data_IF_076394908486
#
_entry.id   IF_076394908486
#
_cell.length_a   1.000
_cell.length_b   1.000
_cell.length_c   1.000
_cell.angle_alpha   90.00
_cell.angle_beta   90.00
_cell.angle_gamma   90.00
#
_symmetry.space_group_name_H-M   'P 1'
#
loop_
_entity.id
_entity.type
_entity.pdbx_description
1 polymer ?
#
# COMPACT_ATOMS: atom_id res chain seq x y z
N UNK A 1 -24.27 -15.63 21.61
CA UNK A 1 -23.71 -14.37 21.29
C UNK A 1 -22.03 -14.40 20.82
N UNK A 2 -21.59 -14.75 20.02
CA UNK A 2 -19.94 -14.42 19.74
C UNK A 2 -19.32 -13.13 19.80
N UNK A 3 -18.20 -13.51 21.15
CA UNK A 3 -17.44 -12.32 21.50
C UNK A 3 -16.92 -11.89 20.80
N UNK A 4 -16.63 -10.39 20.03
CA UNK A 4 -15.76 -10.04 18.96
C UNK A 4 -14.55 -10.07 19.41
N UNK A 5 -13.93 -9.81 18.21
CA UNK A 5 -12.48 -9.94 18.28
C UNK A 5 -12.11 -8.45 18.22
N UNK A 6 -10.70 -8.07 19.49
CA UNK A 6 -10.36 -6.70 19.43
C UNK A 6 -8.50 -6.65 18.82
N UNK A 7 -8.45 -5.48 18.21
CA UNK A 7 -7.44 -5.47 17.10
C UNK A 7 -6.68 -3.76 17.46
N UNK A 8 -5.41 -3.64 17.71
CA UNK A 8 -4.44 -2.50 17.65
C UNK A 8 -4.21 -1.95 16.60
N UNK A 9 -3.89 -0.85 15.87
CA UNK A 9 -3.17 -0.30 14.50
C UNK A 9 -2.33 0.84 15.23
N UNK A 10 -1.16 -0.03 15.23
CA UNK A 10 -0.36 1.74 15.09
C UNK A 10 0.21 1.94 14.62
N UNK A 11 -0.45 3.31 14.40
CA UNK A 11 -0.06 4.84 12.96
C UNK A 11 1.11 5.54 13.98
N UNK A 12 2.59 5.67 13.22
CA UNK A 12 3.32 6.17 13.68
C UNK A 12 3.29 7.17 12.81
N UNK A 13 3.98 8.68 13.88
CA UNK A 13 3.73 9.96 13.02
C UNK A 13 4.68 10.29 11.76
N UNK A 14 4.03 11.55 11.15
CA UNK A 14 5.17 11.21 9.71
C UNK A 14 6.71 11.93 10.60
N UNK A 15 7.39 11.86 9.67
CA UNK A 15 8.70 11.89 10.14
C UNK A 15 9.20 11.10 10.91
N UNK A 16 8.76 10.14 11.54
CA UNK A 16 9.43 8.81 12.35
C UNK A 16 10.77 8.32 11.06
N UNK A 17 11.70 7.64 11.54
CA UNK A 17 12.61 7.27 10.96
C UNK A 17 12.59 5.73 10.35
N UNK A 18 11.47 5.60 10.58
CA UNK A 18 10.40 4.07 10.58
C UNK A 18 9.03 4.13 9.14
N UNK A 19 8.68 5.45 8.68
CA UNK A 19 7.80 5.33 8.12
C UNK A 19 7.78 5.90 6.79
N UNK A 20 7.73 5.07 5.25
CA UNK A 20 7.79 5.76 4.28
C UNK A 20 6.57 6.70 3.59
N UNK A 21 7.43 7.77 3.00
CA UNK A 21 6.34 8.60 2.14
C UNK A 21 6.36 7.32 0.88
N UNK A 22 4.66 7.25 0.62
CA UNK A 22 5.30 6.31 -0.79
C UNK A 22 4.15 7.46 -1.90
N UNK A 23 3.82 8.65 -2.01
CA UNK A 23 2.99 9.51 -2.42
C UNK A 23 3.80 9.24 -3.74
N UNK A 24 2.67 9.26 -4.91
CA UNK A 24 3.52 9.09 -5.91
C UNK A 24 3.93 7.75 -7.00
N UNK A 25 3.75 6.94 -6.04
CA UNK A 25 4.54 5.81 -5.54
C UNK A 25 3.59 4.47 -5.94
N UNK A 26 2.49 4.41 -5.58
CA UNK A 26 1.25 2.97 -5.42
C UNK A 26 0.60 3.66 -6.64
N UNK A 27 1.00 2.38 -7.26
CA UNK A 27 -0.28 1.60 -8.56
C UNK A 27 -1.04 0.43 -8.50
N UNK A 28 -2.42 0.78 -8.84
CA UNK A 28 -3.31 -0.22 -9.42
C UNK A 28 -2.97 -0.77 -10.18
N UNK A 29 -2.76 -2.00 -10.91
CA UNK A 29 -2.94 -2.38 -11.98
C UNK A 29 -4.40 -3.45 -12.22
N UNK A 30 -4.20 -3.40 -13.82
CA UNK A 30 -5.97 -3.76 -14.64
C UNK A 30 -5.33 -5.53 -14.48
N UNK A 31 -5.07 -5.98 -13.22
CA UNK A 31 -4.19 -7.34 -13.84
C UNK A 31 -4.17 -8.02 -12.23
N UNK A 32 -4.33 -9.51 -11.96
CA UNK A 32 -3.96 -9.70 -10.54
C UNK A 32 -2.72 -10.18 -11.15
N UNK A 33 -1.29 -9.92 -10.12
CA UNK A 33 -0.22 -10.79 -9.59
C UNK A 33 -0.40 -11.63 -8.79
N UNK A 34 0.47 -13.20 -8.95
CA UNK A 34 0.34 -14.33 -7.84
C UNK A 34 0.97 -14.29 -7.06
N UNK A 35 2.26 -13.72 -7.48
CA UNK A 35 3.30 -13.46 -6.28
C UNK A 35 3.48 -12.19 -5.45
N UNK A 36 3.71 -12.35 -4.05
CA UNK A 36 3.10 -11.40 -3.29
C UNK A 36 4.46 -11.33 -2.75
N UNK A 37 5.35 -10.37 -3.00
CA UNK A 37 6.91 -10.24 -2.13
C UNK A 37 7.43 -8.88 -3.38
N UNK A 38 8.97 -8.51 -2.48
CA UNK A 38 9.84 -7.62 -3.10
C UNK A 38 9.97 -7.72 -4.47
N UNK A 39 9.94 -6.49 -5.33
CA UNK A 39 9.98 -6.36 -6.58
C UNK A 39 10.67 -4.88 -6.90
N UNK A 40 11.30 -5.14 -8.05
CA UNK A 40 12.21 -4.27 -8.53
C UNK A 40 11.61 -2.90 -9.36
N UNK A 41 9.86 -2.44 -8.97
CA UNK A 41 9.46 -1.49 -9.32
C UNK A 41 10.26 -0.85 -10.21
N UNK A 42 11.09 0.19 -9.42
CA UNK A 42 11.64 1.37 -9.87
C UNK A 42 12.84 1.02 -11.03
N UNK A 43 12.78 0.08 -11.33
CA UNK A 43 14.23 -0.43 -12.35
C UNK A 43 13.03 -1.15 -13.60
N UNK A 44 12.10 -1.60 -13.89
CA UNK A 44 11.14 -1.89 -14.39
C UNK A 44 9.82 -1.28 -15.15
N UNK A 45 9.29 -0.40 -13.85
CA UNK A 45 8.09 -0.07 -14.22
C UNK A 45 7.97 1.44 -14.05
N UNK A 46 8.29 2.07 -15.03
CA UNK A 46 8.74 3.78 -15.18
C UNK A 46 7.17 4.26 -16.31
N UNK A 47 6.51 4.91 -15.39
CA UNK A 47 5.32 5.32 -15.75
C UNK A 47 6.10 7.02 -16.60
N UNK A 48 5.24 7.21 -17.45
CA UNK A 48 5.80 8.70 -18.52
C UNK A 48 4.47 9.26 -18.48
N UNK A 49 4.49 10.68 -18.83
CA UNK A 49 3.51 11.83 -18.88
C UNK A 49 3.29 11.44 -20.43
N UNK A 50 2.24 11.20 -20.81
CA UNK A 50 1.45 11.22 -22.67
C UNK A 50 1.68 12.78 -22.81
N UNK A 51 1.49 13.70 -22.25
CA UNK A 51 0.88 15.27 -22.56
C UNK A 51 -0.83 14.79 -22.85
N UNK A 52 -1.23 14.17 -22.74
CA UNK A 52 -2.97 13.82 -22.93
C UNK A 52 -3.21 14.18 -21.21
N UNK A 53 -4.56 15.05 -21.02
CA UNK A 53 -5.02 15.52 -20.00
C UNK A 53 -6.17 14.98 -20.24
N UNK A 54 -7.16 14.39 -19.12
CA UNK A 54 -8.11 14.04 -19.11
C UNK A 54 -9.06 14.47 -17.77
N UNK A 55 -10.02 14.83 -17.86
CA UNK A 55 -10.66 15.30 -16.48
C UNK A 55 -9.54 15.83 -15.49
N UNK A 56 -8.87 16.99 -16.14
CA UNK A 56 -7.84 18.26 -15.68
C UNK A 56 -6.21 17.16 -15.09
N UNK A 57 -6.29 15.67 -15.18
CA UNK A 57 -5.15 15.12 -15.04
C UNK A 57 -4.25 13.88 -15.83
N UNK A 58 -3.73 14.25 -15.57
CA UNK A 58 -2.38 14.32 -16.85
C UNK A 58 -2.13 12.35 -17.08
N UNK A 59 -2.65 11.86 -18.26
CA UNK A 59 -2.46 10.55 -18.46
C UNK A 59 -0.42 10.03 -18.65
N UNK A 60 -0.29 9.07 -17.87
CA UNK A 60 0.55 8.23 -17.91
C UNK A 60 0.88 7.07 -18.69
N UNK A 61 1.87 6.30 -19.37
CA UNK A 61 2.16 5.64 -20.13
C UNK A 61 2.82 4.60 -19.03
N UNK A 62 2.85 3.27 -18.99
CA UNK A 62 3.65 2.39 -19.07
C UNK A 62 3.57 0.90 -19.64
N UNK A 63 4.72 0.20 -19.35
CA UNK A 63 4.25 -1.35 -19.92
C UNK A 63 4.54 -2.18 -19.10
N UNK A 64 3.44 -3.33 -19.02
CA UNK A 64 3.71 -4.30 -17.80
C UNK A 64 3.59 -5.70 -19.09
N UNK A 65 4.55 -6.51 -18.72
CA UNK A 65 4.21 -7.47 -18.93
C UNK A 65 4.24 -7.58 -20.93
N UNK A 66 4.50 -6.61 -21.67
CA UNK A 66 4.34 -6.07 -23.17
C UNK A 66 3.19 -6.13 -23.03
N UNK A 67 2.50 -5.25 -22.75
CA UNK A 67 0.76 -4.71 -22.04
C UNK A 67 1.13 -3.73 -21.82
N UNK A 68 0.79 -2.47 -23.07
CA UNK A 68 0.49 -1.40 -22.65
C UNK A 68 -0.33 -0.55 -21.79
N UNK A 69 -0.02 0.23 -20.50
CA UNK A 69 -1.39 0.79 -19.54
C UNK A 69 -1.36 1.97 -19.99
N UNK A 70 -2.92 2.91 -19.97
CA UNK A 70 -2.73 4.12 -19.71
C UNK A 70 -3.18 4.30 -18.37
N UNK A 71 -2.88 5.44 -17.00
CA UNK A 71 -3.25 5.45 -16.44
C UNK A 71 -3.31 7.18 -15.71
N UNK A 72 -4.16 7.44 -14.52
CA UNK A 72 -3.83 8.89 -13.99
C UNK A 72 -3.68 8.89 -12.56
N UNK A 73 -3.23 9.75 -12.06
CA UNK A 73 -2.87 9.72 -10.69
C UNK A 73 -3.54 10.78 -9.82
N UNK A 74 -4.43 10.11 -9.44
CA UNK A 74 -5.49 10.67 -8.57
C UNK A 74 -5.05 10.68 -6.85
N UNK A 75 -5.61 12.18 -6.95
CA UNK A 75 -5.01 12.76 -5.09
C UNK A 75 -6.51 11.39 -4.30
N UNK A 76 -6.01 11.51 -3.04
CA UNK A 76 -6.79 11.04 -1.78
C UNK A 76 -8.00 11.92 -1.69
N UNK A 77 -9.00 11.90 -1.35
CA UNK A 77 -10.16 13.00 -0.57
C UNK A 77 -9.43 14.22 0.30
N UNK A 78 -9.53 15.50 0.49
CA UNK A 78 -9.72 16.11 1.76
C UNK A 78 -9.66 15.75 2.71
N UNK A 79 -8.81 15.23 3.84
CA UNK A 79 -8.81 15.19 5.19
C UNK A 79 -8.79 13.59 5.09
N UNK A 80 -8.43 13.00 4.05
CA UNK A 80 -7.92 11.41 3.97
C UNK A 80 -6.38 11.11 3.74
N UNK A 81 -5.66 10.16 4.53
CA UNK A 81 -4.62 9.69 4.09
C UNK A 81 -4.56 8.16 4.07
N UNK A 82 -3.74 7.35 3.33
CA UNK A 82 -3.26 6.46 2.86
C UNK A 82 -2.55 5.77 3.71
N UNK A 83 -2.79 4.49 4.72
CA UNK A 83 -1.86 3.47 5.21
C UNK A 83 -1.51 2.14 4.61
N UNK A 84 -0.27 1.88 4.35
CA UNK A 84 0.27 0.51 4.25
C UNK A 84 0.35 -0.58 5.55
N UNK A 85 -0.59 -0.72 5.83
CA UNK A 85 -0.25 -1.75 7.14
C UNK A 85 0.11 -2.78 7.02
N UNK A 86 1.30 -3.36 7.93
CA UNK A 86 1.96 -4.69 8.09
C UNK A 86 1.41 -5.50 9.14
N UNK A 87 0.74 -6.25 9.16
CA UNK A 87 0.84 -7.20 10.60
C UNK A 87 1.81 -8.11 11.50
N UNK A 88 1.72 -7.21 12.76
CA UNK A 88 3.25 -7.60 13.61
C UNK A 88 3.21 -9.38 14.13
N UNK A 89 4.10 -9.91 12.99
CA UNK A 89 4.27 -11.44 13.88
C UNK A 89 4.87 -11.61 14.64
N UNK A 90 4.97 -11.51 15.72
CA UNK A 90 5.76 -11.02 16.87
C UNK A 90 6.14 -12.48 17.02
N UNK A 91 7.24 -12.88 16.38
CA UNK A 91 7.22 -14.39 16.80
C UNK A 91 7.45 -15.09 18.35
N UNK A 92 6.03 -15.69 18.64
CA UNK A 92 6.05 -17.05 19.70
C UNK A 92 8.27 -17.61 19.89
N UNK A 93 8.01 -16.98 20.85
CA UNK A 93 8.81 -17.73 21.56
C UNK A 93 8.38 -18.74 21.98
N UNK A 94 8.92 -19.97 22.76
CA UNK A 94 8.78 -21.64 22.79
C UNK A 94 8.01 -20.89 23.99
N UNK A 95 6.79 -22.07 24.14
CA UNK A 95 6.08 -22.23 25.35
C UNK A 95 5.84 -21.18 26.49
N UNK A 96 4.08 -20.78 25.82
CA UNK A 96 3.22 -20.83 26.39
C UNK A 96 1.54 -21.45 25.79
N UNK A 97 1.11 -22.50 26.76
CA UNK A 97 -0.51 -22.88 26.43
C UNK A 97 -1.39 -21.81 26.08
N UNK A 98 -2.64 -22.17 25.18
CA UNK A 98 -3.90 -21.18 25.87
C UNK A 98 -4.11 -20.59 26.27
N UNK A 99 -4.03 -19.24 25.46
CA UNK A 99 -5.44 -18.45 25.53
C UNK A 99 -5.84 -17.65 24.47
N UNK A 100 -7.20 -18.26 24.43
CA UNK A 100 -8.23 -17.61 23.45
C UNK A 100 -8.35 -16.21 23.23
N UNK A 101 -7.63 -15.63 22.12
CA UNK A 101 -7.81 -13.97 21.71
C UNK A 101 -6.37 -13.66 21.49
N UNK A 102 -6.66 -13.87 20.12
CA UNK A 102 -5.33 -13.33 19.17
C UNK A 102 -5.87 -11.83 19.03
N UNK A 103 -5.51 -11.25 19.68
CA UNK A 103 -5.44 -9.26 19.49
C UNK A 103 -4.48 -9.07 18.17
N UNK A 104 -5.10 -9.18 17.06
CA UNK A 104 -4.04 -8.66 15.63
C UNK A 104 -3.36 -7.54 16.37
N UNK A 105 -2.14 -7.41 15.89
CA UNK A 105 -1.15 -6.23 16.09
C UNK A 105 -0.81 -5.88 14.92
N UNK A 106 -1.34 -4.42 14.21
CA UNK A 106 -0.45 -4.35 12.67
C UNK A 106 0.01 -3.15 13.39
N UNK A 107 0.98 -2.73 12.57
CA UNK A 107 1.80 -0.96 12.30
C UNK A 107 1.65 -0.53 11.09
N UNK A 108 1.93 0.44 10.94
CA UNK A 108 2.23 1.56 9.73
C UNK A 108 3.43 1.23 9.15
N UNK A 109 3.92 0.98 7.89
CA UNK A 109 4.91 0.98 7.43
C UNK A 109 4.93 2.18 6.19
N UNK A 110 4.06 2.82 5.96
CA UNK A 110 4.15 3.40 4.69
C UNK A 110 2.94 4.31 4.88
N UNK A 111 2.44 5.73 4.42
CA UNK A 111 1.51 6.61 4.05
C UNK A 111 1.77 6.87 2.40
N UNK A 112 0.99 6.96 2.15
CA UNK A 112 0.01 7.74 0.92
C UNK A 112 -0.91 8.95 0.20
N UNK A 113 -0.45 9.77 -0.21
CA UNK A 113 -1.56 10.62 -0.36
C UNK A 113 -2.10 10.78 -1.60
N UNK A 114 -1.71 10.19 -2.39
CA UNK A 114 -2.70 9.68 -4.14
C UNK A 114 -2.37 8.07 -4.52
N UNK A 115 -2.59 7.94 -5.94
CA UNK A 115 -2.66 6.50 -6.20
C UNK A 115 -2.72 6.82 -7.85
N UNK A 116 -2.13 6.02 -8.61
CA UNK A 116 -2.27 5.45 -10.61
C UNK A 116 -3.08 4.52 -10.57
N UNK A 117 -3.89 4.90 -10.98
CA UNK A 117 -4.82 3.60 -11.56
C UNK A 117 -5.24 3.20 -12.94
#
# INVERSE_FOLDING_TARGET
MKAGITGTIDIHPVGSPSGADLTGHVHLLPCSIKHDGPSPVSQYFKPRKTGVVVDGLSVEEAYFRGRKLQGVTVPLPDGYRGYVLEKNNLRKGKRAEASDGESSNWKSRAEFGNLTY
#
